data_IF_932748928028
#
_entry.id   IF_932748928028
#
_cell.length_a   1.000
_cell.length_b   1.000
_cell.length_c   1.000
_cell.angle_alpha   90.00
_cell.angle_beta   90.00
_cell.angle_gamma   90.00
#
_symmetry.space_group_name_H-M   'P 1'
#
loop_
_entity.id
_entity.type
_entity.pdbx_description
1 polymer ?
#
# COMPACT_ATOMS: atom_id res chain seq x y z
N UNK A 1 -1.40 9.96 -13.12
CA UNK A 1 -0.22 9.15 -13.00
C UNK A 1 -0.09 8.91 -11.42
N UNK A 2 -0.02 8.30 -10.69
CA UNK A 2 0.41 7.80 -9.68
C UNK A 2 2.08 7.58 -9.62
N UNK A 3 2.64 8.96 -9.82
CA UNK A 3 4.17 9.03 -9.60
C UNK A 3 4.72 8.11 -8.30
N UNK A 4 4.91 6.62 -8.14
CA UNK A 4 5.61 6.39 -6.79
C UNK A 4 6.66 7.29 -6.54
N UNK A 5 6.90 8.26 -6.83
CA UNK A 5 8.19 9.29 -6.10
C UNK A 5 7.67 10.40 -5.68
N UNK A 6 8.06 10.98 -5.05
CA UNK A 6 7.86 12.29 -4.27
C UNK A 6 9.07 13.25 -4.14
N UNK A 7 9.44 14.42 -4.12
CA UNK A 7 10.21 15.61 -3.48
C UNK A 7 10.16 15.14 -1.88
N UNK A 8 10.75 14.99 -0.94
CA UNK A 8 11.48 14.61 -0.33
C UNK A 8 12.54 14.38 0.36
N UNK A 9 12.90 13.93 1.60
CA UNK A 9 14.04 13.54 2.64
C UNK A 9 14.14 12.09 2.78
N UNK A 10 13.30 11.14 2.33
CA UNK A 10 12.92 10.08 2.58
C UNK A 10 13.47 9.49 3.97
N UNK A 11 12.60 9.68 4.74
CA UNK A 11 12.59 8.76 6.40
C UNK A 11 11.28 8.84 6.55
N UNK A 12 11.21 7.57 7.25
CA UNK A 12 9.82 7.62 8.06
C UNK A 12 9.66 8.27 9.52
N UNK A 13 8.82 9.00 9.29
CA UNK A 13 8.47 9.94 11.00
C UNK A 13 7.47 8.99 11.53
N UNK A 14 7.60 9.24 12.72
CA UNK A 14 6.31 8.89 14.11
C UNK A 14 6.35 10.13 14.80
N UNK A 15 4.84 10.09 16.06
CA UNK A 15 4.46 10.80 16.51
C UNK A 15 4.49 10.57 17.85
N UNK A 16 5.41 11.43 18.66
CA UNK A 16 5.63 11.27 20.00
C UNK A 16 4.48 12.04 20.78
N UNK A 17 3.89 10.98 21.31
CA UNK A 17 2.53 11.56 22.22
C UNK A 17 2.80 12.70 23.48
N UNK A 18 3.66 12.12 24.17
CA UNK A 18 3.89 12.95 25.19
C UNK A 18 5.51 14.01 24.88
N UNK A 19 5.94 14.26 23.92
CA UNK A 19 6.69 15.30 23.59
C UNK A 19 6.02 16.18 22.93
N UNK A 20 4.43 15.55 21.81
CA UNK A 20 3.75 16.26 21.56
C UNK A 20 4.53 16.59 19.88
N UNK A 21 5.48 15.42 19.74
CA UNK A 21 6.79 16.38 18.37
C UNK A 21 7.23 14.99 17.20
N UNK A 22 6.64 15.19 16.37
CA UNK A 22 7.10 13.68 15.19
C UNK A 22 8.87 13.40 15.36
N UNK A 23 9.36 12.60 14.97
CA UNK A 23 10.48 12.15 15.37
C UNK A 23 10.75 11.21 14.21
N UNK A 24 12.09 11.69 13.47
CA UNK A 24 12.91 10.12 12.71
C UNK A 24 12.45 8.82 13.42
N UNK A 25 11.75 7.91 12.61
CA UNK A 25 11.73 6.15 12.80
C UNK A 25 12.70 5.76 12.34
N UNK A 26 12.96 5.81 11.03
CA UNK A 26 13.72 5.33 10.12
C UNK A 26 14.17 6.28 8.87
N UNK A 27 15.52 7.07 9.04
CA UNK A 27 16.16 7.17 7.76
C UNK A 27 15.77 6.12 6.45
N UNK A 28 16.19 6.38 5.25
CA UNK A 28 16.09 5.37 4.16
C UNK A 28 17.78 5.39 3.65
N UNK A 29 18.24 3.96 3.63
CA UNK A 29 19.45 4.03 2.97
C UNK A 29 19.68 5.13 1.51
N UNK A 30 20.77 5.64 0.87
CA UNK A 30 20.61 6.84 0.40
C UNK A 30 20.23 7.67 -0.05
N UNK A 31 18.80 7.85 0.85
CA UNK A 31 18.24 9.30 0.53
C UNK A 31 18.89 10.59 1.27
N UNK A 32 18.38 12.03 0.99
CA UNK A 32 18.79 12.94 1.81
C UNK A 32 18.68 13.06 3.52
N UNK A 33 17.83 12.10 4.26
CA UNK A 33 18.14 12.47 4.93
C UNK A 33 18.89 11.30 5.79
N UNK A 34 19.57 10.03 5.05
CA UNK A 34 20.61 9.29 5.44
C UNK A 34 21.98 10.06 5.24
N UNK A 35 21.69 10.64 4.22
CA UNK A 35 23.19 11.16 3.68
C UNK A 35 23.70 12.36 4.72
N UNK A 36 22.32 13.38 5.03
CA UNK A 36 22.36 14.75 5.96
C UNK A 36 22.56 13.72 7.28
N UNK A 37 22.98 12.86 7.84
CA UNK A 37 23.52 12.26 8.95
C UNK A 37 21.95 12.03 10.07
N UNK A 38 20.52 12.23 9.53
CA UNK A 38 19.81 11.95 10.48
C UNK A 38 19.63 10.32 11.12
N UNK A 39 19.35 10.20 12.12
CA UNK A 39 19.04 9.14 13.21
C UNK A 39 17.74 8.79 13.64
N UNK A 40 17.41 7.68 13.63
CA UNK A 40 16.54 7.21 14.13
C UNK A 40 16.36 7.55 15.76
N UNK A 41 15.38 8.42 16.52
CA UNK A 41 15.20 8.69 17.41
C UNK A 41 15.28 10.47 17.19
N UNK A 42 15.71 10.76 16.00
CA UNK A 42 16.27 12.53 16.06
C UNK A 42 14.36 13.13 16.28
N UNK A 43 14.51 14.17 17.23
CA UNK A 43 13.11 14.61 17.35
C UNK A 43 13.02 15.75 16.48
N UNK A 44 12.15 16.08 15.51
CA UNK A 44 12.03 17.23 14.87
C UNK A 44 11.39 18.33 15.74
N UNK A 45 12.20 19.46 15.65
CA UNK A 45 12.11 20.86 16.56
C UNK A 45 11.52 21.86 15.19
N UNK A 46 12.04 22.11 14.14
CA UNK A 46 11.65 23.38 13.38
C UNK A 46 12.10 23.05 12.33
N UNK A 47 11.36 23.14 11.01
CA UNK A 47 11.96 23.39 9.53
C UNK A 47 11.54 25.12 9.06
N UNK A 48 12.63 25.45 8.33
CA UNK A 48 12.90 27.28 8.03
C UNK A 48 12.58 28.07 9.28
N UNK A 49 13.00 27.47 10.32
CA UNK A 49 12.12 28.32 11.59
C UNK A 49 10.82 28.52 12.16
N UNK A 50 10.07 27.62 11.79
CA UNK A 50 8.36 26.92 11.78
C UNK A 50 8.85 26.32 13.36
N UNK A 51 8.65 26.41 14.07
CA UNK A 51 8.32 25.31 15.40
C UNK A 51 7.02 24.24 14.76
N UNK A 52 7.50 23.04 15.32
CA UNK A 52 6.95 21.65 14.87
C UNK A 52 6.12 21.04 15.79
N UNK A 53 6.21 22.09 17.39
CA UNK A 53 5.63 21.35 18.57
C UNK A 53 4.05 21.58 18.09
N UNK A 54 3.12 20.33 18.77
CA UNK A 54 1.79 19.73 18.33
C UNK A 54 1.47 19.68 17.00
N UNK A 55 2.46 19.85 16.27
CA UNK A 55 1.94 19.60 14.45
C UNK A 55 1.79 17.58 14.53
N UNK A 56 1.03 17.48 13.81
CA UNK A 56 0.97 16.13 13.84
C UNK A 56 2.00 15.50 12.64
N UNK A 57 1.77 13.99 12.12
CA UNK A 57 2.81 13.29 11.01
C UNK A 57 2.16 14.15 9.84
N UNK A 58 1.22 14.05 9.91
CA UNK A 58 0.49 14.83 8.34
C UNK A 58 1.49 16.34 7.98
N UNK A 59 0.79 16.95 9.08
CA UNK A 59 1.61 18.56 8.87
C UNK A 59 3.20 18.74 8.44
N UNK A 60 3.89 18.18 9.66
CA UNK A 60 5.31 17.44 9.45
C UNK A 60 5.59 17.05 7.81
N UNK A 61 5.09 15.65 7.57
CA UNK A 61 5.47 15.99 6.35
C UNK A 61 5.12 16.08 5.39
N UNK A 62 4.00 17.12 5.37
CA UNK A 62 3.95 18.00 4.37
C UNK A 62 4.86 19.10 4.21
N UNK A 63 5.54 19.44 5.11
CA UNK A 63 6.78 20.29 5.30
C UNK A 63 7.69 19.67 5.40
N UNK A 64 8.01 18.78 5.22
CA UNK A 64 9.11 18.19 4.82
C UNK A 64 9.32 17.89 3.34
N UNK A 65 8.47 17.63 2.45
CA UNK A 65 8.04 17.38 1.43
C UNK A 65 8.14 18.49 0.21
N UNK A 66 8.31 18.45 -0.76
CA UNK A 66 8.71 19.85 -1.72
C UNK A 66 9.12 19.67 -3.06
N UNK A 67 9.07 20.42 -3.66
CA UNK A 67 10.48 20.36 -4.88
C UNK A 67 11.46 19.72 -4.97
N UNK A 68 11.72 18.59 -5.64
CA UNK A 68 13.23 17.76 -5.84
C UNK A 68 14.36 19.18 -6.34
N UNK A 69 15.39 19.03 -5.42
CA UNK A 69 16.34 20.19 -5.74
C UNK A 69 16.37 21.34 -4.82
N UNK A 70 14.89 21.72 -4.21
CA UNK A 70 15.19 22.46 -3.22
C UNK A 70 15.46 22.23 -1.65
N UNK A 71 16.09 23.03 -0.97
CA UNK A 71 16.57 22.86 0.38
C UNK A 71 15.91 23.64 1.50
N UNK A 72 16.50 23.08 2.68
CA UNK A 72 15.30 23.57 3.83
C UNK A 72 16.67 23.26 5.18
N UNK A 73 16.18 24.03 6.23
CA UNK A 73 16.85 24.10 7.59
C UNK A 73 16.28 23.12 8.01
N UNK A 74 17.01 21.77 8.83
CA UNK A 74 16.11 20.86 10.12
C UNK A 74 16.56 21.12 11.16
N UNK A 75 16.25 21.74 12.27
CA UNK A 75 16.71 21.78 13.47
C UNK A 75 15.93 20.42 14.00
N UNK A 76 16.86 19.63 14.98
CA UNK A 76 16.42 18.24 15.75
C UNK A 76 17.18 18.43 17.51
N UNK A 77 16.50 17.54 17.79
CA UNK A 77 17.14 17.33 18.83
C UNK A 77 17.25 15.88 19.41
N UNK A 78 19.03 15.41 19.48
CA UNK A 78 19.09 13.98 19.29
C UNK A 78 19.03 12.97 20.86
N UNK A 79 18.66 12.36 21.37
CA UNK A 79 19.01 12.19 22.54
C UNK A 79 20.12 11.59 22.97
N UNK A 80 20.94 11.63 23.46
CA UNK A 80 22.47 11.23 23.84
C UNK A 80 22.15 9.95 25.14
N UNK A 81 23.83 9.32 24.90
CA UNK A 81 23.68 8.41 26.16
C UNK A 81 23.74 9.07 27.93
N UNK A 82 23.98 10.55 27.87
CA UNK A 82 23.62 10.71 29.00
C UNK A 82 21.88 10.97 29.43
N UNK A 83 21.18 10.43 28.80
CA UNK A 83 19.86 10.97 29.49
C UNK A 83 19.73 12.28 29.01
N UNK A 84 20.15 13.11 28.16
CA UNK A 84 19.91 14.56 27.71
C UNK A 84 19.81 14.57 26.36
N UNK A 85 19.51 15.59 25.74
CA UNK A 85 19.31 15.88 24.33
C UNK A 85 20.33 16.72 23.53
N UNK A 86 21.15 16.32 22.45
CA UNK A 86 22.25 17.65 21.85
C UNK A 86 21.06 18.25 20.57
N UNK A 87 21.37 19.52 20.19
CA UNK A 87 20.73 20.28 19.48
C UNK A 87 21.44 19.86 17.96
N UNK A 88 20.84 19.55 17.36
CA UNK A 88 21.64 19.42 15.76
C UNK A 88 21.21 20.47 15.12
N UNK A 89 21.50 21.06 13.43
CA UNK A 89 20.60 21.51 12.56
C UNK A 89 21.15 20.91 11.36
N UNK A 90 20.20 20.55 10.36
CA UNK A 90 20.99 19.69 9.01
C UNK A 90 20.45 21.19 8.49
N UNK A 91 21.06 21.22 6.83
CA UNK A 91 21.12 21.59 5.15
C UNK A 91 20.69 20.68 4.81
N UNK A 92 19.44 20.04 4.50
CA UNK A 92 18.66 18.98 3.25
C UNK A 92 18.30 19.51 2.14
N UNK A 93 18.79 19.23 1.00
CA UNK A 93 18.59 19.16 -0.23
C UNK A 93 17.53 18.03 -0.42
N UNK A 94 15.97 18.64 -0.94
CA UNK A 94 15.02 17.27 -1.49
C UNK A 94 15.50 16.65 -2.60
N UNK A 95 15.34 15.56 -2.48
CA UNK A 95 15.48 14.53 -3.60
C UNK A 95 13.81 13.91 -4.31
N UNK A 96 14.18 13.31 -5.38
CA UNK A 96 12.87 13.00 -5.94
C UNK A 96 12.93 11.06 -5.24
N UNK A 97 12.56 10.59 -4.15
CA UNK A 97 12.56 9.65 -3.53
C UNK A 97 11.29 8.80 -3.99
N UNK A 98 12.20 7.30 -4.25
CA UNK A 98 11.35 6.48 -4.27
C UNK A 98 10.83 5.54 -3.51
N UNK A 99 10.03 5.38 -3.03
CA UNK A 99 9.43 4.42 -1.84
C UNK A 99 9.96 2.93 -3.09
N UNK A 100 10.73 1.79 -2.24
CA UNK A 100 11.19 0.59 -2.57
C UNK A 100 9.87 -0.43 -2.88
N UNK A 101 9.16 -0.92 -4.13
CA UNK A 101 7.98 -1.52 -4.06
C UNK A 101 8.22 -2.64 -3.01
N UNK A 102 9.10 -3.31 -3.17
CA UNK A 102 9.53 -4.48 -2.39
C UNK A 102 10.93 -4.09 -1.42
N UNK A 103 10.27 -3.51 -0.11
CA UNK A 103 11.50 -2.94 0.40
C UNK A 103 11.78 -4.44 1.19
N UNK A 104 11.60 -5.52 1.27
CA UNK A 104 12.44 -6.64 1.96
C UNK A 104 11.81 -8.04 1.42
N UNK A 105 12.59 -8.76 0.79
CA UNK A 105 12.64 -9.86 0.15
C UNK A 105 13.72 -10.78 0.86
N UNK A 106 12.84 -12.06 1.03
CA UNK A 106 14.45 -13.41 1.82
C UNK A 106 13.73 -14.43 1.58
N UNK A 107 14.68 -15.88 2.18
CA UNK A 107 14.65 -16.99 2.10
C UNK A 107 14.60 -17.12 3.46
N UNK A 108 13.12 -17.53 3.61
CA UNK A 108 12.83 -18.02 5.35
C UNK A 108 13.44 -19.36 5.37
N UNK A 109 13.56 -19.64 6.97
CA UNK A 109 13.50 -21.19 7.17
C UNK A 109 12.23 -22.48 6.73
N UNK A 110 12.97 -23.40 6.13
CA UNK A 110 12.28 -24.33 5.52
C UNK A 110 11.82 -23.88 4.20
N UNK A 111 12.01 -23.24 3.75
CA UNK A 111 12.63 -22.60 2.52
C UNK A 111 11.11 -22.35 1.48
N UNK A 112 11.01 -20.96 3.03
CA UNK A 112 9.72 -19.78 2.48
C UNK A 112 10.33 -19.42 2.12
N UNK A 113 9.99 -18.57 0.52
CA UNK A 113 10.47 -17.48 0.14
C UNK A 113 9.40 -16.03 1.04
N UNK A 114 10.03 -14.83 0.97
CA UNK A 114 8.90 -13.99 2.36
C UNK A 114 9.28 -12.95 0.96
N UNK A 115 8.16 -12.51 0.15
CA UNK A 115 8.16 -10.72 -0.70
C UNK A 115 7.38 -9.93 0.61
N UNK A 116 7.90 -8.67 0.80
CA UNK A 116 7.01 -7.17 1.41
C UNK A 116 6.97 -7.15 0.12
N UNK A 117 5.38 -6.45 -0.16
CA UNK A 117 4.75 -5.50 -1.22
C UNK A 117 4.33 -4.34 -0.58
N UNK A 118 4.97 -3.13 -0.20
CA UNK A 118 4.35 -2.11 0.46
C UNK A 118 3.74 -1.19 -0.74
N UNK A 119 3.77 -1.00 -1.90
CA UNK A 119 2.92 -0.11 -2.85
C UNK A 119 2.59 -0.63 -4.12
N UNK A 120 1.77 -0.47 -5.17
CA UNK A 120 1.47 -1.05 -6.24
C UNK A 120 1.76 0.43 -7.31
N UNK A 121 2.93 1.22 -6.90
CA UNK A 121 2.58 2.37 -7.18
C UNK A 121 4.48 2.45 -8.07
N UNK A 122 4.71 3.05 -9.42
CA UNK A 122 6.04 2.60 -10.21
C UNK A 122 5.78 1.52 -10.66
N UNK A 123 7.05 0.71 -10.41
CA UNK A 123 6.89 -0.02 -11.60
C UNK A 123 6.99 -2.40 -10.62
N UNK A 124 5.96 -1.84 -10.15
CA UNK A 124 5.80 -3.21 -8.95
C UNK A 124 5.94 -4.30 -9.45
N UNK A 125 5.63 -4.68 -10.41
CA UNK A 125 5.48 -6.22 -10.95
C UNK A 125 6.61 -6.43 -11.62
N UNK A 126 7.84 -5.73 -11.82
CA UNK A 126 8.99 -5.74 -12.35
C UNK A 126 9.66 -6.48 -11.49
N UNK A 127 9.51 -5.49 -10.14
CA UNK A 127 10.95 -5.96 -8.82
C UNK A 127 10.42 -6.87 -8.07
N UNK A 128 8.89 -7.51 -8.17
CA UNK A 128 8.43 -8.81 -7.54
C UNK A 128 8.52 -9.57 -8.33
N UNK A 129 8.33 -9.60 -9.73
CA UNK A 129 9.28 -10.67 -10.59
C UNK A 129 10.32 -11.48 -10.62
N UNK A 130 11.61 -10.07 -10.54
CA UNK A 130 12.68 -10.30 -9.88
C UNK A 130 12.94 -10.79 -8.92
N UNK A 131 12.59 -9.99 -7.47
CA UNK A 131 12.55 -10.82 -5.81
C UNK A 131 11.86 -12.44 -5.96
N UNK A 132 11.08 -12.35 -6.81
CA UNK A 132 10.32 -14.02 -6.84
C UNK A 132 11.69 -15.24 -7.50
N UNK A 133 12.16 -14.76 -8.36
CA UNK A 133 13.18 -15.16 -9.56
C UNK A 133 14.40 -15.82 -8.45
N UNK A 134 15.12 -14.79 -8.13
CA UNK A 134 15.94 -14.63 -6.82
C UNK A 134 15.91 -15.36 -5.48
N UNK A 135 14.27 -15.39 -5.26
CA UNK A 135 13.84 -16.49 -4.34
C UNK A 135 13.76 -18.26 -4.48
N UNK A 136 13.26 -18.25 -5.93
CA UNK A 136 13.38 -19.64 -6.34
C UNK A 136 14.89 -20.00 -6.93
N UNK A 137 15.65 -19.15 -6.93
CA UNK A 137 17.21 -19.26 -7.42
C UNK A 137 17.75 -19.74 -5.83
N UNK A 138 17.44 -19.42 -4.44
CA UNK A 138 17.92 -19.47 -3.80
C UNK A 138 17.06 -20.67 -2.98
N UNK A 139 16.39 -21.54 -3.43
CA UNK A 139 16.16 -22.43 -3.50
C UNK A 139 14.57 -22.18 -2.61
N UNK A 140 13.81 -20.76 -2.43
CA UNK A 140 12.27 -21.14 -1.86
C UNK A 140 11.71 -22.10 -2.75
N UNK A 141 10.12 -22.95 -2.41
CA UNK A 141 9.40 -23.64 -2.32
C UNK A 141 7.79 -23.88 -2.44
N UNK A 142 8.26 -21.96 -1.47
CA UNK A 142 7.09 -21.63 -1.19
C UNK A 142 6.67 -20.31 -0.99
N UNK A 143 6.33 -19.63 -1.16
CA UNK A 143 5.92 -17.94 -0.89
C UNK A 143 4.67 -17.50 -0.25
N UNK A 144 5.61 -16.56 0.51
CA UNK A 144 4.87 -15.52 1.43
C UNK A 144 4.65 -14.17 0.72
N UNK A 145 3.57 -13.51 0.56
CA UNK A 145 3.18 -12.43 -0.31
C UNK A 145 2.64 -11.17 0.92
N UNK A 146 3.65 -10.14 1.43
CA UNK A 146 3.19 -9.99 2.48
C UNK A 146 2.23 -8.47 2.00
N UNK A 147 1.30 -8.08 2.26
CA UNK A 147 0.57 -6.60 1.53
C UNK A 147 -0.48 -5.79 3.33
N UNK A 148 0.28 -6.62 4.24
CA UNK A 148 -0.07 -5.45 5.27
C UNK A 148 0.28 -4.56 5.02
N UNK A 149 -0.60 -3.19 5.65
CA UNK A 149 -0.07 -1.60 5.39
C UNK A 149 -0.24 -1.33 3.94
N UNK A 150 -0.53 -2.36 3.05
CA UNK A 150 -0.30 -1.59 1.24
C UNK A 150 -1.64 -1.16 1.02
N UNK A 151 -1.94 -0.11 0.99
CA UNK A 151 -3.07 0.74 0.79
C UNK A 151 -3.40 0.56 -1.30
N UNK A 152 -2.45 -0.21 -1.89
CA UNK A 152 -2.57 -0.10 -2.94
C UNK A 152 -1.50 0.78 -3.92
N UNK A 153 -2.49 0.99 -5.18
CA UNK A 153 -1.71 1.69 -6.13
C UNK A 153 -2.76 1.33 -7.84
N UNK A 154 -1.67 1.02 -8.61
CA UNK A 154 -1.83 1.01 -10.01
C UNK A 154 -2.48 -0.74 -9.89
N UNK A 155 -3.99 -0.42 -10.69
CA UNK A 155 -4.76 -1.99 -10.49
C UNK A 155 -3.87 -2.56 -11.57
N UNK A 156 -3.33 -1.89 -12.94
CA UNK A 156 -2.69 -3.01 -13.68
C UNK A 156 -1.40 -3.68 -13.18
N UNK A 157 -1.44 -3.56 -12.30
CA UNK A 157 0.52 -4.03 -11.46
C UNK A 157 -0.13 -4.86 -10.70
N UNK A 158 -1.17 -4.72 -10.12
CA UNK A 158 -2.01 -6.21 -9.51
C UNK A 158 -2.52 -7.38 -10.45
N UNK A 159 -2.97 -6.65 -11.35
CA UNK A 159 -3.52 -7.92 -12.43
C UNK A 159 -2.14 -8.56 -13.49
N UNK A 160 -0.47 -7.49 -13.29
CA UNK A 160 0.17 -8.27 -13.77
C UNK A 160 1.18 -9.33 -12.79
N UNK A 161 0.92 -8.76 -11.21
CA UNK A 161 1.15 -9.97 -10.44
C UNK A 161 0.65 -10.91 -10.21
N UNK A 162 -0.44 -10.73 -10.59
CA UNK A 162 -1.89 -12.55 -10.50
C UNK A 162 -1.43 -13.10 -11.79
N UNK A 163 -0.86 -12.28 -12.87
CA UNK A 163 -0.59 -13.29 -13.87
C UNK A 163 0.68 -13.99 -13.37
N UNK A 164 1.35 -13.58 -12.65
CA UNK A 164 2.44 -14.90 -12.55
C UNK A 164 2.33 -16.43 -11.93
N UNK A 165 1.13 -16.43 -11.19
CA UNK A 165 0.59 -17.33 -10.77
C UNK A 165 -0.45 -18.10 -11.07
N UNK A 166 -1.47 -17.30 -11.96
CA UNK A 166 -2.53 -17.62 -12.87
C UNK A 166 -2.60 -18.23 -13.94
N UNK A 167 -3.64 -18.75 -14.68
CA UNK A 167 -3.41 -19.34 -16.12
C UNK A 167 -3.87 -18.08 -17.03
N UNK A 168 -3.09 -17.94 -18.32
CA UNK A 168 -3.57 -17.38 -19.00
C UNK A 168 -5.01 -17.05 -19.29
N UNK A 169 -5.62 -16.11 -19.50
CA UNK A 169 -7.27 -15.35 -19.86
C UNK A 169 -8.09 -15.82 -18.62
N UNK A 170 -7.68 -15.77 -17.52
CA UNK A 170 -8.55 -16.04 -16.12
C UNK A 170 -8.42 -14.75 -16.04
N UNK A 171 -9.65 -14.01 -15.64
CA UNK A 171 -10.56 -12.61 -15.15
C UNK A 171 -9.95 -12.50 -13.43
N UNK A 172 -9.25 -11.42 -13.49
CA UNK A 172 -8.36 -10.99 -12.40
C UNK A 172 -9.24 -9.60 -12.03
N UNK A 173 -10.02 -8.84 -12.31
CA UNK A 173 -10.97 -8.00 -11.90
C UNK A 173 -11.77 -7.33 -13.11
N UNK A 174 -13.07 -6.82 -13.03
CA UNK A 174 -14.04 -6.16 -14.00
C UNK A 174 -14.10 -4.53 -13.36
N UNK A 175 -14.39 -3.76 -14.18
CA UNK A 175 -15.01 -2.11 -13.50
C UNK A 175 -16.20 -2.22 -13.86
N UNK A 176 -17.41 -1.60 -13.23
CA UNK A 176 -18.40 -1.60 -13.83
C UNK A 176 -18.47 -0.24 -13.27
N UNK A 177 -18.59 1.47 -14.79
CA UNK A 177 -19.12 2.21 -14.49
C UNK A 177 -20.12 3.30 -15.34
N UNK A 178 -20.93 3.97 -15.24
CA UNK A 178 -22.00 4.94 -16.04
C UNK A 178 -21.71 4.68 -17.45
N UNK A 179 -20.37 4.66 -17.92
CA UNK A 179 -20.10 4.70 -19.01
C UNK A 179 -19.49 3.30 -19.29
N UNK A 180 -19.48 3.26 -21.15
CA UNK A 180 -18.65 1.95 -21.55
C UNK A 180 -17.36 2.58 -21.20
N UNK A 181 -16.35 3.58 -21.45
CA UNK A 181 -15.07 3.56 -21.14
C UNK A 181 -15.18 3.52 -19.68
N UNK A 182 -16.01 3.59 -18.58
CA UNK A 182 -15.43 3.09 -17.29
C UNK A 182 -15.31 1.68 -16.56
N UNK A 183 -16.28 0.89 -17.51
CA UNK A 183 -16.36 -0.50 -17.80
C UNK A 183 -15.35 -1.67 -18.39
N UNK A 184 -14.61 -2.00 -17.78
CA UNK A 184 -13.17 -2.77 -18.15
C UNK A 184 -13.28 -4.29 -17.71
N UNK A 185 -12.88 -5.71 -18.15
CA UNK A 185 -12.44 -6.85 -17.99
C UNK A 185 -11.07 -6.69 -18.16
N UNK A 186 -10.62 -7.31 -17.03
CA UNK A 186 -8.80 -7.46 -17.13
C UNK A 186 -8.63 -8.41 -16.82
N UNK A 187 -7.91 -9.07 -17.79
CA UNK A 187 -7.50 -11.04 -17.61
C UNK A 187 -6.13 -11.10 -17.80
N UNK A 188 -5.55 -11.84 -16.93
CA UNK A 188 -4.09 -12.98 -17.35
C UNK A 188 -3.59 -12.65 -18.86
N UNK A 189 -2.67 -11.97 -19.56
CA UNK A 189 -2.55 -12.18 -20.96
C UNK A 189 -1.04 -12.39 -21.18
N UNK A 190 -0.40 -13.20 -20.01
CA UNK A 190 1.07 -13.74 -20.83
C UNK A 190 1.70 -15.20 -19.82
N UNK A 191 1.95 -15.94 -20.05
CA UNK A 191 2.05 -17.24 -19.59
C UNK A 191 2.88 -16.90 -18.33
N UNK A 192 2.30 -18.19 -17.38
CA UNK A 192 2.60 -17.61 -15.54
C UNK A 192 3.90 -17.98 -15.26
N UNK A 193 4.64 -17.18 -14.50
CA UNK A 193 6.30 -18.07 -13.86
C UNK A 193 5.60 -19.09 -13.04
N UNK A 194 4.93 -19.41 -12.47
CA UNK A 194 4.96 -20.34 -11.19
C UNK A 194 3.39 -20.75 -11.35
N UNK A 195 2.47 -22.02 -11.44
CA UNK A 195 1.04 -22.18 -11.28
C UNK A 195 1.39 -23.19 -9.74
N UNK A 196 2.42 -23.60 -9.02
CA UNK A 196 2.26 -24.66 -8.45
C UNK A 196 2.84 -24.42 -6.80
N UNK A 197 3.72 -22.98 -7.19
CA UNK A 197 4.41 -22.93 -5.72
C UNK A 197 3.07 -22.73 -4.79
N UNK A 198 3.34 -23.07 -3.23
CA UNK A 198 2.40 -22.34 -2.83
C UNK A 198 2.53 -21.47 -1.74
N UNK A 199 1.01 -20.82 -1.95
CA UNK A 199 1.16 -19.41 -1.65
C UNK A 199 0.40 -18.73 -0.28
N UNK A 200 1.01 -18.33 0.50
CA UNK A 200 0.32 -17.26 1.61
C UNK A 200 -0.05 -16.15 1.05
N UNK A 201 -1.42 -15.39 1.78
CA UNK A 201 -1.15 -13.85 1.46
C UNK A 201 -1.30 -12.96 2.33
N UNK A 202 -0.90 -11.85 3.13
CA UNK A 202 -0.82 -11.44 4.64
C UNK A 202 -1.28 -10.33 4.29
N UNK A 203 -2.48 -9.87 5.31
CA UNK A 203 -3.32 -9.43 4.58
C UNK A 203 -3.74 -8.30 6.56
N UNK A 204 -4.30 -7.22 6.40
CA UNK A 204 -4.57 -6.62 7.23
C UNK A 204 -5.68 -5.56 7.23
N UNK A 205 -6.55 -4.79 8.07
CA UNK A 205 -6.83 -3.27 7.76
C UNK A 205 -6.37 -1.94 6.70
N UNK A 206 -4.98 -1.73 6.67
CA UNK A 206 -4.63 -1.49 6.32
C UNK A 206 -4.51 -1.67 4.39
N UNK A 207 -4.68 -2.94 4.08
CA UNK A 207 -4.35 -3.54 2.89
C UNK A 207 -5.66 -3.15 2.10
N UNK A 208 -5.75 -1.90 1.14
CA UNK A 208 -6.62 -1.48 0.72
C UNK A 208 -6.36 -1.68 -0.99
N UNK A 209 -7.51 -1.40 -1.91
CA UNK A 209 -7.48 -1.45 -3.44
C UNK A 209 -6.89 -2.30 -4.27
N UNK A 210 -5.43 -2.15 -5.18
CA UNK A 210 -4.87 -2.74 -5.82
C UNK A 210 -4.61 -4.19 -4.99
N UNK A 211 -4.50 -3.95 -3.68
CA UNK A 211 -4.14 -5.06 -2.87
C UNK A 211 -5.02 -6.25 -2.49
N UNK A 212 -6.03 -5.35 -2.15
CA UNK A 212 -7.74 -5.84 -2.44
C UNK A 212 -8.40 -7.04 -3.58
N UNK A 213 -7.57 -6.40 -4.92
CA UNK A 213 -7.75 -7.32 -5.96
C UNK A 213 -6.78 -8.25 -6.03
N UNK A 214 -5.25 -7.99 -5.91
CA UNK A 214 -4.82 -8.78 -5.78
C UNK A 214 -4.55 -10.26 -4.85
N UNK A 215 -4.98 -9.69 -3.40
CA UNK A 215 -5.68 -10.99 -2.42
C UNK A 215 -6.56 -11.63 -2.82
N UNK A 216 -7.64 -10.63 -3.08
CA UNK A 216 -9.09 -11.29 -3.47
C UNK A 216 -9.18 -12.25 -4.77
N UNK A 217 -8.46 -11.94 -5.45
CA UNK A 217 -8.85 -12.92 -7.11
C UNK A 217 -7.81 -13.81 -6.56
N UNK A 218 -6.51 -14.01 -6.02
CA UNK A 218 -5.98 -15.31 -5.45
C UNK A 218 -6.72 -15.82 -4.94
N UNK A 219 -7.47 -15.50 -3.87
CA UNK A 219 -8.58 -15.97 -2.71
C UNK A 219 -9.94 -16.70 -3.82
N UNK A 220 -10.30 -15.96 -4.85
CA UNK A 220 -11.49 -16.09 -5.31
C UNK A 220 -11.28 -17.81 -6.25
N UNK A 221 -9.98 -17.43 -6.75
CA UNK A 221 -9.72 -18.30 -8.02
C UNK A 221 -9.02 -19.67 -7.34
N UNK A 222 -8.98 -19.67 -5.76
CA UNK A 222 -8.23 -20.75 -4.99
C UNK A 222 -6.80 -21.00 -5.48
N UNK A 223 -6.04 -19.95 -5.30
CA UNK A 223 -4.83 -20.02 -5.76
C UNK A 223 -3.83 -19.72 -4.70
N UNK A 224 -4.19 -19.18 -3.76
CA UNK A 224 -3.45 -18.55 -2.41
C UNK A 224 -4.14 -18.71 -1.05
N UNK A 225 -3.87 -19.02 -0.23
CA UNK A 225 -4.39 -19.13 1.15
C UNK A 225 -4.60 -17.34 1.94
N UNK A 226 -5.80 -16.85 1.99
CA UNK A 226 -5.39 -15.45 2.75
C UNK A 226 -5.79 -15.71 4.47
N UNK A 227 -4.16 -14.59 4.95
CA UNK A 227 -4.14 -14.80 6.51
C UNK A 227 -3.83 -13.16 6.85
N UNK A 228 -4.81 -12.85 7.96
CA UNK A 228 -4.42 -11.61 8.95
C UNK A 228 -5.71 -11.23 9.21
N UNK A 229 -6.53 -10.21 8.65
CA UNK A 229 -7.14 -9.55 9.53
C UNK A 229 -8.18 -8.76 8.15
N UNK A 230 -9.09 -8.75 8.55
CA UNK A 230 -10.20 -8.40 7.36
C UNK A 230 -9.64 -7.10 6.65
N UNK A 231 -9.53 -6.87 5.51
CA UNK A 231 -8.78 -5.83 4.83
C UNK A 231 -9.91 -4.63 4.80
N UNK A 232 -9.33 -3.46 4.16
CA UNK A 232 -10.13 -2.10 4.11
C UNK A 232 -11.69 -2.04 4.22
N UNK A 233 -11.44 -3.16 1.82
CA UNK A 233 -12.79 -2.46 2.02
C UNK A 233 -13.22 -1.26 0.77
N UNK A 234 -11.87 -1.14 -0.03
CA UNK A 234 -12.46 -0.12 -0.80
C UNK A 234 -12.20 -0.63 -2.23
N UNK A 235 -13.17 -0.68 -2.76
CA UNK A 235 -14.18 -1.63 -4.29
C UNK A 235 -14.61 -0.19 -5.59
N UNK A 236 -13.70 1.15 -5.18
CA UNK A 236 -14.06 2.08 -5.90
C UNK A 236 -12.77 2.60 -6.39
N UNK A 237 -13.26 2.88 -8.05
CA UNK A 237 -11.85 3.48 -8.56
C UNK A 237 -11.93 5.26 -9.13
N UNK A 238 -11.26 5.18 -8.71
CA UNK A 238 -10.88 7.28 -8.44
C UNK A 238 -10.07 7.39 -9.66
N UNK A 239 -10.14 8.63 -10.52
CA UNK A 239 -9.41 9.06 -11.57
C UNK A 239 -8.90 10.50 -11.23
N UNK A 240 -8.04 11.34 -11.12
CA UNK A 240 -7.78 12.36 -11.07
C UNK A 240 -8.43 12.67 -12.53
N UNK A 241 -9.20 14.46 -12.28
CA UNK A 241 -9.21 15.45 -13.37
C UNK A 241 -8.90 16.72 -13.60
N UNK A 242 -8.08 17.01 -14.22
CA UNK A 242 -7.49 18.84 -14.20
C UNK A 242 -8.24 19.77 -14.15
N UNK A 243 -8.52 20.72 -13.45
CA UNK A 243 -9.56 21.58 -13.04
C UNK A 243 -8.75 23.14 -13.57
N UNK A 244 -9.59 24.15 -14.25
CA UNK A 244 -8.68 25.34 -14.75
C UNK A 244 -8.23 26.02 -13.27
N UNK A 245 -7.35 27.19 -13.41
CA UNK A 245 -6.50 27.40 -12.44
C UNK A 245 -5.17 26.07 -11.40
N UNK A 246 -4.84 25.33 -12.63
CA UNK A 246 -3.99 23.99 -11.46
C UNK A 246 -4.80 23.28 -10.91
N UNK A 247 -6.19 23.15 -10.60
CA UNK A 247 -6.76 22.32 -9.47
C UNK A 247 -6.98 21.05 -10.12
N UNK A 248 -7.08 20.28 -9.40
CA UNK A 248 -7.54 18.39 -9.57
C UNK A 248 -8.62 18.42 -8.77
N UNK A 249 -9.80 17.72 -9.45
CA UNK A 249 -10.88 16.63 -8.47
C UNK A 249 -10.45 15.16 -8.62
N UNK A 250 -11.08 14.54 -7.59
CA UNK A 250 -10.59 13.07 -8.05
C UNK A 250 -12.46 12.96 -7.85
N UNK A 251 -12.43 12.34 -8.84
CA UNK A 251 -13.84 11.53 -9.58
C UNK A 251 -13.72 9.98 -8.94
N UNK A 252 -14.72 9.61 -8.78
CA UNK A 252 -15.40 7.83 -8.75
C UNK A 252 -16.13 7.54 -9.73
N UNK A 253 -15.36 6.78 -11.01
CA UNK A 253 -15.59 6.39 -12.25
C UNK A 253 -16.24 4.95 -12.04
N UNK A 254 -16.22 4.17 -11.00
CA UNK A 254 -16.36 2.92 -11.15
C UNK A 254 -16.38 2.05 -9.84
N UNK A 255 -17.02 0.79 -9.98
CA UNK A 255 -16.94 0.27 -8.59
C UNK A 255 -16.10 -0.86 -9.49
N UNK A 256 -15.21 -1.93 -8.67
CA UNK A 256 -14.54 -2.95 -9.45
C UNK A 256 -14.71 -4.10 -8.55
N UNK A 257 -15.26 -5.43 -9.20
CA UNK A 257 -15.28 -6.87 -9.09
C UNK A 257 -14.00 -7.83 -8.93
N UNK A 258 -13.79 -8.93 -8.32
CA UNK A 258 -13.14 -9.84 -8.53
C UNK A 258 -13.36 -10.84 -8.79
N UNK A 259 -12.92 -12.12 -9.34
CA UNK A 259 -13.48 -13.17 -10.24
C UNK A 259 -14.77 -13.81 -9.49
N UNK A 260 -15.30 -13.81 -8.22
CA UNK A 260 -16.30 -14.42 -7.91
C UNK A 260 -17.63 -13.69 -8.27
N UNK A 261 -17.39 -12.19 -8.31
CA UNK A 261 -18.37 -11.49 -9.14
C UNK A 261 -18.42 -10.56 -8.13
N UNK A 262 -17.78 -10.31 -6.66
CA UNK A 262 -18.06 -9.70 -5.61
C UNK A 262 -17.33 -8.27 -5.36
N UNK A 263 -18.07 -7.19 -5.10
CA UNK A 263 -17.19 -6.18 -4.70
C UNK A 263 -17.06 -6.30 -3.13
N UNK A 264 -15.86 -5.75 -2.96
CA UNK A 264 -15.01 -5.99 -1.77
C UNK A 264 -15.53 -4.31 -0.88
N UNK A 265 -16.07 -3.45 -1.68
CA UNK A 265 -16.63 -2.18 -1.46
C UNK A 265 -17.37 -2.07 0.57
N UNK A 266 -16.65 -1.57 1.18
CA UNK A 266 -16.86 -1.58 2.84
C UNK A 266 -17.91 -0.82 3.48
N UNK A 267 -17.33 0.81 2.80
CA UNK A 267 -17.71 1.37 2.79
C UNK A 267 -19.21 2.30 2.20
N UNK A 268 -20.49 2.49 3.14
CA UNK A 268 -21.64 2.97 2.66
C UNK A 268 -21.77 4.68 2.25
N UNK A 269 -21.47 4.93 1.21
CA UNK A 269 -21.82 6.28 0.47
C UNK A 269 -22.90 6.32 -0.42
N UNK A 270 -23.83 5.73 0.34
CA UNK A 270 -25.40 6.15 -0.31
C UNK A 270 -26.26 6.22 1.01
N UNK A 271 -25.78 5.75 2.20
CA UNK A 271 -26.60 6.07 3.35
C UNK A 271 -25.56 7.08 4.14
N UNK A 272 -25.75 8.19 4.63
CA UNK A 272 -25.29 9.51 5.06
C UNK A 272 -25.52 9.60 6.43
N UNK A 273 -25.34 9.64 7.42
CA UNK A 273 -25.58 10.00 8.30
C UNK A 273 -26.25 11.46 8.89
N UNK A 274 -27.02 12.24 10.02
CA UNK A 274 -27.15 13.28 10.12
C UNK A 274 -25.93 14.40 9.85
N UNK A 275 -24.54 13.73 11.03
CA UNK A 275 -23.32 14.71 10.81
C UNK A 275 -22.90 14.62 9.31
N UNK A 276 -22.92 13.83 8.49
CA UNK A 276 -22.18 13.32 7.27
C UNK A 276 -21.79 12.50 6.96
N UNK A 277 -21.29 11.80 8.16
CA UNK A 277 -20.35 10.91 8.21
C UNK A 277 -21.02 9.47 7.41
N UNK A 278 -20.14 8.63 7.30
CA UNK A 278 -20.50 7.43 6.07
C UNK A 278 -20.47 6.07 7.25
N UNK A 279 -20.93 5.37 6.90
CA UNK A 279 -20.74 3.75 7.89
C UNK A 279 -20.11 2.80 6.61
N UNK A 280 -19.91 1.61 7.39
CA UNK A 280 -19.90 0.35 6.64
C UNK A 280 -20.95 -0.41 6.35
N UNK A 281 -20.91 -1.03 5.35
CA UNK A 281 -22.08 -2.06 5.33
C UNK A 281 -22.16 -3.37 6.14
N UNK A 282 -23.32 -3.28 6.90
CA UNK A 282 -23.28 -4.18 7.81
C UNK A 282 -23.27 -6.03 7.33
N UNK A 283 -22.68 -6.59 7.92
CA UNK A 283 -22.28 -8.22 7.69
C UNK A 283 -23.34 -8.92 7.06
N UNK A 284 -24.75 -8.40 7.71
CA UNK A 284 -26.29 -9.24 8.22
C UNK A 284 -26.77 -8.89 6.06
N UNK A 285 -26.06 -7.30 5.24
CA UNK A 285 -26.99 -7.11 4.23
C UNK A 285 -25.41 -7.55 3.39
N UNK A 286 -24.36 -8.31 3.80
CA UNK A 286 -23.82 -9.12 2.67
C UNK A 286 -24.38 -10.08 1.86
N UNK A 287 -24.02 -10.27 0.50
CA UNK A 287 -23.79 -11.18 -0.55
C UNK A 287 -23.06 -12.11 -0.55
N UNK A 288 -23.88 -13.23 -0.11
CA UNK A 288 -22.73 -14.86 -0.24
C UNK A 288 -22.25 -15.08 -1.68
N UNK A 289 -21.33 -15.23 -2.39
CA UNK A 289 -20.45 -15.84 -3.80
C UNK A 289 -19.56 -16.76 -3.12
N UNK A 290 -19.05 -16.99 -4.20
CA UNK A 290 -18.25 -18.55 -4.13
C UNK A 290 -16.68 -18.35 -4.79
N UNK A 291 -15.93 -19.23 -4.34
CA UNK A 291 -14.73 -19.28 -5.24
C UNK A 291 -15.10 -20.22 -6.61
N UNK A 292 -14.02 -20.74 -7.37
CA UNK A 292 -13.84 -21.24 -8.00
C UNK A 292 -14.28 -22.87 -7.87
N UNK A 293 -13.38 -23.15 -6.21
CA UNK A 293 -13.73 -24.69 -6.08
C UNK A 293 -14.78 -24.48 -5.21
N UNK A 294 -16.00 -23.35 -4.83
CA UNK A 294 -17.17 -23.74 -4.11
C UNK A 294 -16.94 -22.88 -2.36
N UNK A 295 -15.93 -22.81 -2.28
CA UNK A 295 -15.71 -21.73 -0.61
C UNK A 295 -16.68 -20.63 -0.73
N UNK A 296 -17.59 -20.57 0.72
CA UNK A 296 -18.33 -19.32 0.53
C UNK A 296 -17.38 -18.26 0.92
N UNK A 297 -17.30 -16.89 0.29
CA UNK A 297 -16.93 -15.64 0.43
C UNK A 297 -18.47 -14.45 0.22
N UNK A 298 -17.58 -13.34 0.97
CA UNK A 298 -19.05 -11.98 1.03
C UNK A 298 -18.28 -11.15 0.11
N UNK A 299 -19.24 -10.12 -0.20
CA UNK A 299 -19.30 -9.00 -0.63
C UNK A 299 -19.10 -7.48 0.72
N UNK A 300 -19.43 -6.59 0.51
CA UNK A 300 -19.27 -5.50 1.15
C UNK A 300 -18.66 -5.05 2.27
N UNK A 301 -17.42 -5.81 2.69
CA UNK A 301 -16.35 -6.04 3.56
C UNK A 301 -14.95 -5.96 3.43
N UNK A 302 -15.02 -5.67 2.41
CA UNK A 302 -13.14 -5.83 2.53
C UNK A 302 -13.14 -7.62 1.89
N UNK A 303 -11.24 -8.17 2.06
CA UNK A 303 -11.41 -9.80 1.84
C UNK A 303 -11.56 -9.91 3.24
N UNK A 304 -12.13 -10.57 3.33
CA UNK A 304 -11.96 -11.71 4.36
C UNK A 304 -10.74 -12.98 4.79
N UNK A 305 -9.83 -13.24 5.31
CA UNK A 305 -8.99 -13.96 5.40
C UNK A 305 -9.65 -15.19 5.64
N UNK A 306 -8.96 -16.43 5.17
CA UNK A 306 -9.27 -17.76 4.94
C UNK A 306 -8.60 -18.15 6.72
N UNK A 307 -7.43 -17.36 6.88
CA UNK A 307 -6.92 -18.02 8.61
C UNK A 307 -7.11 -16.63 9.33
N UNK A 308 -7.91 -16.43 10.44
CA UNK A 308 -7.88 -14.97 11.19
C UNK A 308 -7.04 -14.90 11.81
N UNK A 309 -6.08 -13.94 12.21
CA UNK A 309 -4.86 -14.27 13.06
C UNK A 309 -5.03 -12.82 14.25
N UNK A 310 -4.92 -13.61 15.52
CA UNK A 310 -5.49 -12.16 16.85
C UNK A 310 -4.22 -11.36 16.72
#
# INVERSE_FOLDING_TARGET
MVKGSFGGIGSLITYNTKLKRSMIAEPFEGTPAAKAGLKAGDILMEIDGKDLLGKNNSEVSQMLRGQAGTSFKLKVERPNEKGGQTPMEFTIVRESIQTPAIPYATVMDNKVGYISLSTFSGNPSKDFKKALLDLKKQGATSLVIDLRNNGGGLLDEAVEIANYFLPRGKVIVTTKGKTKQASNTYKTLREPLDLDIPIAVLVNSGTASASEILSGSLQDLDRAVIVGNRTFGKGLVQVPRSLPYGGMMKVTTSKYYIPSGRCVQAIDYKHRNEDGSVGTIPDSLTNVFYTAAGREVRDGGGVMPDITVK
#
